data_IF_521422707949
#
_entry.id   IF_521422707949
#
_cell.length_a   1.000
_cell.length_b   1.000
_cell.length_c   1.000
_cell.angle_alpha   90.00
_cell.angle_beta   90.00
_cell.angle_gamma   90.00
#
_symmetry.space_group_name_H-M   'P 1'
#
loop_
_entity.id
_entity.type
_entity.pdbx_description
1 polymer ?
#
# COMPACT_ATOMS: atom_id res chain seq x y z
N UNK A 1 0.01 2.79 -29.91
CA UNK A 1 -0.88 3.03 -30.79
C UNK A 1 -2.35 1.88 -30.72
N UNK A 2 -2.51 1.38 -30.26
CA UNK A 2 -3.40 0.31 -30.50
C UNK A 2 -4.67 1.51 -30.12
N UNK A 3 -4.94 2.01 -29.10
CA UNK A 3 -5.93 2.85 -28.36
C UNK A 3 -6.44 3.99 -29.28
N UNK A 4 -5.51 4.29 -30.18
CA UNK A 4 -5.30 5.63 -31.13
C UNK A 4 -6.39 5.15 -32.40
N UNK A 5 -6.47 3.10 -32.30
CA UNK A 5 -7.53 3.02 -33.52
C UNK A 5 -9.17 3.16 -33.23
N UNK A 6 -9.86 3.31 -31.58
CA UNK A 6 -11.02 3.61 -31.57
C UNK A 6 -11.26 4.84 -31.18
N UNK A 7 -12.04 5.47 -31.96
CA UNK A 7 -13.21 6.08 -32.43
C UNK A 7 -13.52 7.01 -30.56
N UNK A 8 -14.02 5.91 -29.63
CA UNK A 8 -14.56 6.01 -28.29
C UNK A 8 -13.35 5.42 -27.57
N UNK A 9 -13.27 6.07 -26.55
CA UNK A 9 -12.53 5.40 -25.82
C UNK A 9 -12.40 6.18 -24.41
N UNK A 10 -12.83 5.22 -23.21
CA UNK A 10 -12.65 5.43 -21.73
C UNK A 10 -11.95 4.56 -20.71
N UNK A 11 -11.64 5.00 -19.69
CA UNK A 11 -11.44 3.86 -19.06
C UNK A 11 -11.60 4.74 -17.40
N UNK A 12 -11.24 4.08 -16.23
CA UNK A 12 -11.05 4.28 -14.90
C UNK A 12 -10.29 4.04 -13.93
N UNK A 13 -9.48 5.00 -13.20
CA UNK A 13 -8.58 4.69 -12.47
C UNK A 13 -8.80 5.51 -11.20
N UNK A 14 -8.00 5.32 -10.36
CA UNK A 14 -8.10 6.18 -8.78
C UNK A 14 -6.94 7.01 -8.92
N UNK A 15 -6.07 6.74 -9.89
CA UNK A 15 -4.31 7.74 -9.94
C UNK A 15 -4.57 8.31 -11.40
N UNK A 16 -5.57 8.16 -12.37
CA UNK A 16 -5.50 9.33 -13.41
C UNK A 16 -5.30 10.64 -13.66
N UNK A 17 -5.64 11.78 -12.37
CA UNK A 17 -5.64 12.94 -12.01
C UNK A 17 -4.21 13.33 -12.23
N UNK A 18 -3.33 12.67 -11.45
CA UNK A 18 -1.80 13.30 -11.48
C UNK A 18 -1.29 13.22 -12.70
N UNK A 19 -1.68 12.22 -13.66
CA UNK A 19 -1.36 12.38 -14.98
C UNK A 19 -1.86 12.70 -16.11
N UNK A 20 -2.63 13.61 -15.74
CA UNK A 20 -3.95 14.19 -16.69
C UNK A 20 -3.46 14.92 -18.17
N UNK A 21 -1.92 15.44 -18.24
CA UNK A 21 -1.36 16.08 -19.06
C UNK A 21 -0.69 15.73 -20.04
N UNK A 22 -0.44 13.88 -19.24
CA UNK A 22 0.28 13.03 -20.25
C UNK A 22 -1.09 12.59 -21.23
N UNK A 23 -2.64 11.76 -20.24
CA UNK A 23 -3.44 11.37 -20.94
C UNK A 23 -3.85 12.05 -22.25
N UNK A 24 -4.04 13.75 -22.02
CA UNK A 24 -4.33 14.60 -22.82
C UNK A 24 -3.34 14.96 -23.97
N UNK A 25 -2.17 14.77 -23.41
CA UNK A 25 -1.14 14.93 -25.02
C UNK A 25 -0.68 13.40 -25.58
N UNK A 26 -1.24 12.45 -25.07
CA UNK A 26 -0.96 10.94 -25.68
C UNK A 26 -2.29 10.82 -26.74
N UNK A 27 -3.12 10.56 -25.95
CA UNK A 27 -4.57 10.32 -26.53
C UNK A 27 -5.63 11.60 -26.70
N UNK A 28 -5.40 12.68 -26.08
CA UNK A 28 -6.71 13.67 -26.40
C UNK A 28 -7.98 13.73 -25.44
N UNK A 29 -7.29 12.76 -24.02
CA UNK A 29 -8.30 12.27 -23.38
C UNK A 29 -8.33 13.15 -21.90
N UNK A 30 -9.60 13.60 -21.60
CA UNK A 30 -9.70 14.50 -20.46
C UNK A 30 -9.75 13.54 -19.14
N UNK A 31 -8.97 14.21 -17.91
CA UNK A 31 -9.33 13.47 -16.89
C UNK A 31 -10.60 13.96 -15.82
N UNK A 32 -11.27 13.11 -15.68
CA UNK A 32 -13.01 14.28 -14.94
C UNK A 32 -12.69 13.45 -13.38
N UNK A 33 -12.72 13.90 -12.45
CA UNK A 33 -12.12 12.95 -11.27
C UNK A 33 -14.24 13.27 -10.40
N UNK A 34 -14.49 12.27 -10.29
CA UNK A 34 -16.29 11.69 -9.68
C UNK A 34 -15.74 11.25 -8.37
N UNK A 35 -16.89 12.14 -7.41
CA UNK A 35 -16.42 12.07 -6.05
C UNK A 35 -16.80 10.50 -5.28
N UNK A 36 -15.88 9.95 -4.53
CA UNK A 36 -16.41 9.26 -3.40
C UNK A 36 -17.89 9.09 -2.92
N UNK A 37 -18.51 7.99 -3.41
CA UNK A 37 -20.13 7.73 -2.72
C UNK A 37 -19.68 8.08 -1.14
N UNK A 38 -18.78 7.47 -0.57
CA UNK A 38 -18.72 7.77 1.42
C UNK A 38 -17.41 8.82 1.57
N UNK A 39 -17.32 9.47 2.19
CA UNK A 39 -16.54 10.25 2.82
C UNK A 39 -15.32 9.34 2.59
N UNK A 40 -13.68 9.75 2.54
CA UNK A 40 -12.60 8.87 3.21
C UNK A 40 -12.47 9.46 4.46
N UNK A 41 -12.11 8.32 5.02
CA UNK A 41 -11.83 8.08 6.26
C UNK A 41 -10.36 7.89 6.79
N UNK A 42 -9.79 7.76 5.54
CA UNK A 42 -8.66 7.53 5.89
C UNK A 42 -7.34 8.63 6.20
N UNK A 43 -6.54 8.34 7.12
CA UNK A 43 -5.40 9.11 7.62
C UNK A 43 -4.20 9.52 6.94
N UNK A 44 -3.90 10.09 6.42
CA UNK A 44 -2.68 10.01 5.32
C UNK A 44 -1.45 11.06 6.51
N UNK A 45 -0.80 10.26 7.05
CA UNK A 45 0.50 10.92 7.79
C UNK A 45 1.38 11.42 6.93
N UNK A 46 1.65 12.31 7.66
CA UNK A 46 2.73 13.12 7.17
C UNK A 46 4.22 11.85 7.17
N UNK A 47 5.33 12.52 5.90
CA UNK A 47 6.52 11.40 6.36
C UNK A 47 7.54 11.58 7.11
N UNK A 48 7.69 10.26 7.35
CA UNK A 48 8.37 10.59 8.60
C UNK A 48 9.64 10.35 7.74
N UNK A 49 10.89 11.22 8.51
CA UNK A 49 12.26 11.49 7.86
C UNK A 49 13.40 11.05 8.42
N UNK A 50 14.61 10.25 7.96
CA UNK A 50 15.43 9.34 9.16
C UNK A 50 16.69 9.44 8.28
N UNK A 51 17.86 9.82 9.03
CA UNK A 51 19.21 9.83 8.15
C UNK A 51 19.55 9.16 7.01
N UNK A 52 19.55 7.51 8.43
CA UNK A 52 19.97 6.27 7.53
C UNK A 52 18.55 5.41 7.26
N UNK A 53 19.25 4.50 6.38
CA UNK A 53 18.41 3.39 6.04
C UNK A 53 18.32 2.62 7.29
N UNK A 54 19.35 2.71 8.04
CA UNK A 54 19.45 1.86 9.28
C UNK A 54 18.19 2.43 10.14
N UNK A 55 18.04 3.57 11.09
CA UNK A 55 17.43 4.04 11.23
C UNK A 55 15.99 4.21 10.80
N UNK A 56 15.88 4.45 9.31
CA UNK A 56 14.42 3.98 9.03
C UNK A 56 14.09 2.86 9.46
N UNK A 57 14.18 2.18 9.00
CA UNK A 57 13.82 0.49 8.81
C UNK A 57 13.44 0.06 10.83
N UNK A 58 14.63 0.63 11.83
CA UNK A 58 14.13 0.00 12.93
C UNK A 58 13.01 0.89 13.27
N UNK A 59 12.80 1.82 12.57
CA UNK A 59 11.32 2.70 13.12
C UNK A 59 10.24 2.28 12.71
N UNK A 60 10.63 1.71 10.89
CA UNK A 60 9.52 0.85 10.73
C UNK A 60 8.90 -0.78 11.34
N UNK A 61 9.83 -1.34 11.49
CA UNK A 61 9.81 -2.68 12.47
C UNK A 61 9.02 -1.85 14.13
N UNK A 62 9.51 -0.63 14.77
CA UNK A 62 8.85 -0.60 15.65
C UNK A 62 7.29 0.06 15.52
N UNK A 63 6.98 0.76 14.58
CA UNK A 63 5.61 0.94 14.17
C UNK A 63 4.78 -0.08 13.76
N UNK A 64 5.18 -1.57 12.76
CA UNK A 64 4.38 -2.49 12.69
C UNK A 64 4.23 -3.35 14.04
N UNK A 65 5.46 -3.73 15.05
CA UNK A 65 5.19 -3.83 16.27
C UNK A 65 4.09 -3.60 17.01
N UNK A 66 3.67 -1.94 17.48
CA UNK A 66 2.90 -0.83 17.84
C UNK A 66 1.16 -1.32 16.89
N UNK A 67 1.48 -1.25 15.79
CA UNK A 67 0.49 -1.51 15.08
C UNK A 67 -0.48 -2.82 15.14
N UNK A 68 0.60 -3.91 15.13
CA UNK A 68 0.04 -5.01 15.34
C UNK A 68 -0.58 -5.43 16.88
N UNK A 69 0.06 -4.86 17.75
CA UNK A 69 -0.23 -5.05 19.38
C UNK A 69 -1.47 -4.23 19.56
N UNK A 70 -1.96 -3.97 18.97
CA UNK A 70 -3.28 -3.02 18.63
C UNK A 70 -4.47 -3.59 18.38
N UNK A 71 -4.00 -5.03 16.76
CA UNK A 71 -4.77 -5.41 16.49
C UNK A 71 -5.39 -4.97 15.42
N UNK A 72 -4.54 -3.47 14.93
CA UNK A 72 -4.65 -3.50 13.70
C UNK A 72 -3.78 -4.04 12.30
N UNK A 73 -4.34 -4.29 11.24
CA UNK A 73 -3.99 -4.35 10.28
C UNK A 73 -3.02 -3.87 9.54
N UNK A 74 -1.79 -4.30 9.36
CA UNK A 74 -0.36 -3.38 8.47
C UNK A 74 -0.33 -3.76 7.06
N UNK A 75 -0.07 -3.48 6.02
CA UNK A 75 0.28 -3.97 4.38
C UNK A 75 1.62 -2.79 4.93
N UNK A 76 3.11 -3.22 4.18
CA UNK A 76 4.15 -2.69 4.25
C UNK A 76 4.39 -2.90 3.10
N UNK A 77 4.36 -1.56 1.64
CA UNK A 77 4.70 -1.60 0.49
C UNK A 77 6.57 -1.32 0.64
N UNK A 78 7.08 -2.57 0.06
CA UNK A 78 8.67 -2.50 -0.25
C UNK A 78 9.02 -2.30 -2.19
N UNK A 79 9.69 -1.64 -2.82
CA UNK A 79 10.15 -1.74 -3.90
C UNK A 79 10.65 -2.64 -4.08
N UNK A 80 11.83 -3.40 -3.71
CA UNK A 80 12.37 -4.63 -4.19
C UNK A 80 12.34 -5.72 -3.05
N UNK A 81 12.26 -7.10 -3.76
CA UNK A 81 12.43 -8.48 -3.43
C UNK A 81 13.51 -8.50 -1.57
N UNK A 82 14.51 -7.79 -1.76
CA UNK A 82 15.46 -7.77 -1.45
C UNK A 82 15.09 -7.13 0.16
N UNK A 83 14.82 -6.18 -0.03
CA UNK A 83 14.09 -5.32 0.96
C UNK A 83 13.00 -5.88 1.97
N UNK A 84 11.97 -6.49 1.47
CA UNK A 84 10.67 -7.14 1.74
C UNK A 84 11.26 -8.28 2.81
N UNK A 85 12.29 -8.98 2.40
CA UNK A 85 13.00 -10.34 3.05
C UNK A 85 13.94 -9.97 4.02
N UNK A 86 14.27 -8.63 3.87
CA UNK A 86 15.47 -8.17 5.15
C UNK A 86 14.11 -7.45 6.12
N UNK A 87 13.43 -7.02 5.89
CA UNK A 87 12.38 -6.60 6.93
C UNK A 87 11.72 -7.71 7.64
N UNK A 88 11.12 -8.78 6.88
CA UNK A 88 10.59 -9.51 7.44
C UNK A 88 11.86 -10.51 8.36
N UNK A 89 12.82 -10.79 8.10
CA UNK A 89 14.06 -11.40 8.64
C UNK A 89 14.25 -10.45 10.62
N UNK A 90 14.06 -9.06 10.12
CA UNK A 90 13.90 -7.80 11.03
C UNK A 90 13.16 -8.32 11.89
N UNK A 91 11.86 -8.39 11.46
CA UNK A 91 10.48 -8.71 12.26
C UNK A 91 10.94 -9.84 12.99
N UNK A 92 11.03 -10.93 12.47
CA UNK A 92 11.16 -12.49 13.17
C UNK A 92 12.65 -12.50 14.33
N UNK A 93 13.24 -11.16 14.12
CA UNK A 93 14.23 -11.32 15.56
C UNK A 93 13.24 -10.64 16.06
N UNK A 94 12.82 -10.16 16.43
CA UNK A 94 11.71 -9.24 17.37
C UNK A 94 10.22 -10.35 17.85
N UNK A 95 10.14 -11.57 17.36
CA UNK A 95 9.47 -12.92 17.75
C UNK A 95 8.09 -12.75 16.80
N UNK A 96 8.11 -11.62 15.45
CA UNK A 96 7.21 -11.74 14.87
C UNK A 96 7.72 -12.64 13.54
N UNK A 97 7.36 -14.05 13.50
CA UNK A 97 7.91 -15.28 12.32
C UNK A 97 6.67 -15.16 11.36
N UNK A 98 7.19 -16.17 10.49
CA UNK A 98 6.38 -16.83 9.36
C UNK A 98 4.88 -16.90 9.59
N UNK A 99 4.43 -17.07 10.99
CA UNK A 99 3.34 -17.94 11.11
C UNK A 99 2.60 -15.91 11.34
N UNK A 100 3.46 -15.20 11.65
CA UNK A 100 2.62 -13.91 11.88
C UNK A 100 2.60 -12.94 10.78
N UNK A 101 3.62 -13.19 9.80
CA UNK A 101 3.89 -12.20 8.80
C UNK A 101 4.18 -12.97 7.35
N UNK A 102 3.21 -12.14 6.37
CA UNK A 102 2.76 -13.28 5.41
C UNK A 102 3.41 -11.87 4.04
N UNK A 103 4.85 -12.66 3.48
CA UNK A 103 5.22 -11.95 2.33
C UNK A 103 5.04 -12.38 0.95
N UNK A 104 4.18 -11.33 0.35
CA UNK A 104 3.86 -10.75 -1.14
C UNK A 104 4.74 -10.79 -1.93
N UNK A 105 5.44 -11.57 -2.82
CA UNK A 105 6.28 -11.08 -3.93
C UNK A 105 5.71 -11.70 -5.34
N UNK A 106 6.34 -11.16 -6.25
CA UNK A 106 6.93 -11.87 -7.92
C UNK A 106 6.58 -13.25 -7.96
N UNK A 107 7.04 -14.21 -6.82
CA UNK A 107 7.27 -15.67 -6.53
C UNK A 107 6.43 -16.44 -6.18
N UNK A 108 5.40 -15.95 -5.88
CA UNK A 108 4.49 -16.47 -4.79
C UNK A 108 3.34 -16.48 -5.63
N UNK A 109 2.95 -16.16 -6.90
CA UNK A 109 1.83 -16.03 -7.58
C UNK A 109 -0.23 -16.96 -7.67
N UNK A 110 0.66 -18.41 -7.18
CA UNK A 110 -0.64 -18.77 -6.85
C UNK A 110 -0.96 -18.45 -5.43
N UNK A 111 -0.47 -18.28 -4.48
CA UNK A 111 -1.09 -17.84 -3.08
C UNK A 111 -1.02 -16.38 -2.78
N UNK A 112 -0.71 -15.67 -3.75
CA UNK A 112 -1.04 -14.31 -3.60
C UNK A 112 -2.85 -14.01 -3.75
N UNK A 113 -3.98 -14.22 -3.86
CA UNK A 113 -4.89 -14.00 -3.95
C UNK A 113 -5.68 -14.47 -2.38
N UNK A 114 -4.96 -15.50 -2.00
CA UNK A 114 -5.48 -16.03 -0.46
C UNK A 114 -4.51 -15.17 0.46
N UNK A 115 -3.26 -14.35 0.40
CA UNK A 115 -3.09 -13.74 1.09
C UNK A 115 -3.59 -12.50 1.36
N UNK A 116 -3.74 -11.66 -0.11
CA UNK A 116 -4.25 -10.29 0.07
C UNK A 116 -5.29 -10.62 0.84
N UNK A 117 -6.23 -11.63 0.90
CA UNK A 117 -7.51 -11.58 1.01
C UNK A 117 -7.29 -11.70 2.78
N UNK A 118 -6.39 -12.56 3.61
CA UNK A 118 -5.85 -12.23 4.86
C UNK A 118 -5.17 -11.36 5.17
N UNK A 119 -5.22 -10.15 4.11
CA UNK A 119 -4.54 -8.76 4.81
C UNK A 119 -5.39 -8.08 5.42
N UNK A 120 -6.46 -7.94 5.30
CA UNK A 120 -7.86 -7.43 6.36
C UNK A 120 -7.84 -7.90 7.47
N UNK A 121 -7.31 -9.16 7.94
CA UNK A 121 -8.18 -9.67 9.27
C UNK A 121 -7.11 -8.84 10.47
N UNK A 122 -7.92 -8.70 11.25
CA UNK A 122 -7.05 -8.09 12.48
C UNK A 122 -5.57 -8.53 12.78
N UNK A 123 -4.85 -7.68 13.02
CA UNK A 123 -3.65 -7.97 13.63
C UNK A 123 -2.70 -8.72 12.55
N UNK A 124 -3.37 -8.51 11.32
CA UNK A 124 -2.16 -9.30 10.00
C UNK A 124 -1.11 -8.17 9.49
N UNK A 125 -0.11 -8.77 9.60
CA UNK A 125 1.57 -8.22 8.64
C UNK A 125 1.24 -8.28 7.76
N UNK A 126 1.29 -7.67 6.28
CA UNK A 126 1.16 -8.16 5.22
C UNK A 126 2.63 -7.30 4.64
N UNK A 127 3.72 -7.90 4.17
CA UNK A 127 4.90 -7.16 3.24
C UNK A 127 4.66 -7.32 1.86
N UNK A 128 4.51 -6.24 0.87
CA UNK A 128 3.80 -6.45 -0.58
C UNK A 128 4.88 -5.85 -1.32
N UNK A 129 5.70 -6.36 -1.96
CA UNK A 129 6.80 -5.51 -3.43
C UNK A 129 5.68 -4.90 -4.46
N UNK A 130 6.00 -3.75 -4.79
CA UNK A 130 5.79 -2.93 -5.91
C UNK A 130 4.09 -3.84 -6.23
N UNK A 131 2.92 -2.99 -5.92
CA UNK A 131 1.73 -3.66 -6.56
C UNK A 131 1.16 -4.89 -6.29
N UNK A 132 1.85 -5.86 -6.20
CA UNK A 132 1.50 -7.42 -5.75
C UNK A 132 0.27 -6.94 -5.22
N UNK A 133 -0.66 -8.21 -5.84
CA UNK A 133 -2.29 -8.04 -5.28
C UNK A 133 -2.93 -7.09 -5.76
N UNK A 134 -2.76 -6.38 -6.73
CA UNK A 134 -3.46 -5.06 -7.95
C UNK A 134 -4.63 -5.90 -8.36
N UNK A 135 -5.46 -5.01 -7.81
CA UNK A 135 -6.89 -5.22 -8.60
C UNK A 135 -8.01 -5.76 -7.86
N UNK A 136 -6.95 -6.45 -6.32
CA UNK A 136 -7.62 -7.56 -5.32
C UNK A 136 -7.74 -6.60 -4.11
N UNK A 137 -9.63 -6.38 -4.03
CA UNK A 137 -9.98 -5.60 -2.56
C UNK A 137 -9.27 -6.14 -1.18
N UNK A 138 -8.88 -5.13 -0.42
CA UNK A 138 -8.49 -6.04 1.00
C UNK A 138 -9.89 -5.59 1.83
N UNK A 139 -10.53 -6.74 2.21
CA UNK A 139 -12.06 -6.39 3.15
C UNK A 139 -11.45 -6.72 4.14
N UNK A 140 -11.80 -5.69 5.67
CA UNK A 140 -11.09 -5.98 6.57
C UNK A 140 -12.56 -6.48 7.76
N UNK A 141 -12.25 -7.23 8.45
CA UNK A 141 -12.84 -7.61 9.44
C UNK A 141 -13.75 -6.43 10.53
N UNK A 142 -14.38 -6.94 11.55
CA UNK A 142 -15.44 -5.94 12.33
C UNK A 142 -13.82 -5.88 13.04
N UNK A 143 -13.29 -6.65 13.65
CA UNK A 143 -12.38 -6.44 14.69
C UNK A 143 -11.01 -5.03 14.44
N UNK A 144 -10.60 -5.51 13.02
CA UNK A 144 -9.68 -4.49 12.29
C UNK A 144 -10.18 -3.18 12.09
N UNK A 145 -11.53 -2.78 11.62
CA UNK A 145 -12.04 -1.94 11.37
C UNK A 145 -12.13 -1.19 12.94
N UNK A 146 -12.30 -1.38 14.05
CA UNK A 146 -12.12 -0.70 15.42
C UNK A 146 -11.05 -0.31 15.64
N UNK A 147 -10.00 -1.37 15.17
CA UNK A 147 -8.75 -0.91 15.50
C UNK A 147 -8.39 -0.35 14.77
N UNK A 148 -8.68 0.96 13.63
CA UNK A 148 -8.30 1.64 12.83
C UNK A 148 -7.75 1.77 11.38
N UNK A 149 -8.78 0.40 11.02
CA UNK A 149 -8.53 0.25 9.93
C UNK A 149 -7.29 -0.49 9.31
N UNK A 150 -7.31 -0.13 7.82
CA UNK A 150 -5.70 -0.96 7.44
C UNK A 150 -5.09 0.21 7.62
N UNK A 151 -3.45 0.08 8.05
CA UNK A 151 -2.61 0.73 8.04
C UNK A 151 -1.36 0.38 6.67
N UNK A 152 -1.34 1.41 6.15
CA UNK A 152 -0.13 0.90 5.04
C UNK A 152 0.96 1.75 5.52
N UNK A 153 1.84 1.13 5.09
CA UNK A 153 3.38 1.72 5.76
C UNK A 153 4.49 1.62 4.12
N UNK A 154 5.01 3.24 3.80
CA UNK A 154 5.96 3.00 2.57
C UNK A 154 6.96 2.79 3.11
N UNK A 155 8.14 1.96 2.47
CA UNK A 155 9.46 2.10 3.04
C UNK A 155 10.20 3.03 2.38
N UNK A 156 9.67 3.59 1.14
CA UNK A 156 10.43 4.49 0.68
C UNK A 156 9.39 4.98 -0.33
N UNK A 157 9.29 6.65 -1.12
CA UNK A 157 9.04 6.86 -2.04
C UNK A 157 9.07 6.12 -3.28
N UNK A 158 8.16 6.16 -4.44
CA UNK A 158 7.99 5.59 -5.32
C UNK A 158 8.35 7.21 -6.15
N UNK A 159 8.98 7.13 -7.69
CA UNK A 159 9.33 7.97 -8.76
C UNK A 159 8.16 8.83 -8.85
N UNK A 160 6.87 8.20 -9.39
CA UNK A 160 5.94 8.55 -9.83
C UNK A 160 4.59 8.44 -8.62
N UNK A 161 4.01 9.41 -8.37
CA UNK A 161 3.16 10.22 -7.21
C UNK A 161 2.38 9.28 -7.11
N UNK A 162 1.76 8.46 -8.27
CA UNK A 162 0.56 7.57 -9.11
C UNK A 162 0.32 6.60 -8.03
N UNK A 163 2.00 5.74 -8.38
CA UNK A 163 2.45 4.48 -7.55
C UNK A 163 1.98 4.69 -6.20
N UNK A 164 2.93 5.70 -5.55
CA UNK A 164 2.17 6.10 -4.01
C UNK A 164 0.62 6.29 -3.71
N UNK A 165 -0.26 6.62 -4.61
CA UNK A 165 -1.27 6.88 -3.99
C UNK A 165 -2.01 5.48 -4.16
N UNK A 166 -1.44 4.57 -5.22
CA UNK A 166 -2.16 3.30 -5.54
C UNK A 166 -2.01 2.47 -4.08
N UNK A 167 -0.89 2.70 -3.79
CA UNK A 167 -0.68 1.85 -2.35
C UNK A 167 -1.35 2.67 -1.39
N UNK A 168 -1.77 3.68 -1.41
CA UNK A 168 -2.47 4.69 -0.10
C UNK A 168 -3.53 3.85 -0.62
N UNK A 169 -4.45 4.10 -1.72
CA UNK A 169 -5.94 3.53 -2.12
C UNK A 169 -5.89 2.62 -1.52
N UNK A 170 -5.33 1.50 -1.33
CA UNK A 170 -5.52 -0.17 -0.42
C UNK A 170 -6.45 0.13 0.56
N UNK A 171 -6.32 1.15 1.32
CA UNK A 171 -6.79 1.95 2.51
C UNK A 171 -7.41 2.66 2.31
N UNK A 172 -8.98 2.88 3.44
CA UNK A 172 -9.62 3.71 3.78
C UNK A 172 -11.00 3.49 2.55
N UNK A 173 -11.12 2.06 1.86
CA UNK A 173 -12.25 2.11 0.88
C UNK A 173 -13.50 1.21 1.47
N UNK A 174 -14.76 2.02 0.71
CA UNK A 174 -15.72 2.06 1.15
C UNK A 174 -16.07 2.93 2.35
N UNK A 175 -15.57 3.75 2.53
CA UNK A 175 -16.15 4.57 4.03
C UNK A 175 -15.01 4.14 5.16
N UNK A 176 -14.46 2.94 4.81
CA UNK A 176 -14.11 2.12 6.05
C UNK A 176 -12.51 3.08 6.65
N UNK A 177 -12.20 3.35 7.89
CA UNK A 177 -11.11 4.08 8.79
C UNK A 177 -10.08 3.23 8.16
N UNK A 178 -8.81 4.27 7.78
CA UNK A 178 -7.46 3.54 7.94
C UNK A 178 -6.61 4.62 8.11
N UNK A 179 -5.26 4.42 7.93
CA UNK A 179 -3.94 5.04 7.84
C UNK A 179 -3.36 4.92 7.06
N UNK A 180 -2.23 6.12 6.71
CA UNK A 180 -1.07 5.53 5.79
C UNK A 180 0.46 6.38 6.34
N UNK A 181 1.71 6.20 6.48
CA UNK A 181 2.30 6.86 6.94
C UNK A 181 3.74 6.36 5.28
N UNK A 182 4.39 7.42 4.54
CA UNK A 182 5.86 7.08 4.28
C UNK A 182 6.66 6.58 4.91
N UNK A 183 8.35 5.95 5.03
CA UNK A 183 9.62 6.13 5.65
C UNK A 183 10.34 6.74 4.57
N UNK A 184 11.17 7.85 4.86
CA UNK A 184 12.51 8.07 4.43
C UNK A 184 13.55 8.30 4.96
N UNK A 185 14.41 7.88 4.02
CA UNK A 185 15.79 8.40 4.87
C UNK A 185 16.38 9.22 3.10
N UNK A 186 17.56 9.93 3.93
CA UNK A 186 18.77 10.66 3.20
C UNK A 186 19.13 9.67 2.33
N UNK A 187 19.51 8.48 2.63
CA UNK A 187 20.17 7.01 1.68
C UNK A 187 19.28 6.27 0.93
N UNK A 188 18.13 6.97 0.55
CA UNK A 188 17.20 6.58 -0.16
C UNK A 188 17.52 6.61 -1.31
#
# INVERSE_FOLDING_TARGET
NFFNKFNKKSGMTGTALTEEKEFRNTYGMDVIAIPTNLPVQRKDLEDAVYKSKKEKFKAVVEDIKATHAKGQPVLVGTITIETSEMLANMLKKEGLGKDKVNVLNAKLHEKEAEIVAAAGVHGAITIATNMAGRGTDIQLDEEAKKAGGLKIIGTERHEARRIDNQLRGRSGRQGDPGESRFYISLED
#
